data_IF_688155822518
#
_entry.id   IF_688155822518
#
_cell.length_a   1.000
_cell.length_b   1.000
_cell.length_c   1.000
_cell.angle_alpha   90.00
_cell.angle_beta   90.00
_cell.angle_gamma   90.00
#
_symmetry.space_group_name_H-M   'P 1'
#
loop_
_entity.id
_entity.type
_entity.pdbx_description
1 polymer ?
#
# COMPACT_ATOMS: atom_id res chain seq x y z
N UNK A 1 15.89 -2.48 5.36
CA UNK A 1 15.16 -3.21 5.45
C UNK A 1 14.67 -3.07 3.83
N UNK A 2 14.94 -1.97 3.18
CA UNK A 2 14.85 -1.33 1.89
C UNK A 2 16.30 -1.45 0.34
N UNK A 3 17.42 -2.10 1.31
CA UNK A 3 18.39 -2.18 0.46
C UNK A 3 18.57 -3.69 -0.42
N UNK A 4 17.79 -4.68 -0.41
CA UNK A 4 17.06 -5.80 -1.73
C UNK A 4 16.78 -5.03 -2.70
N UNK A 5 17.04 -5.68 -3.68
CA UNK A 5 16.37 -6.20 -4.92
C UNK A 5 14.85 -4.97 -4.78
N UNK A 6 14.30 -4.33 -5.79
CA UNK A 6 12.81 -3.90 -5.70
C UNK A 6 12.04 -5.36 -5.64
N UNK A 7 11.98 -6.17 -6.84
CA UNK A 7 11.41 -7.54 -6.74
C UNK A 7 11.36 -8.02 -5.37
N UNK A 8 12.20 -8.07 -4.84
CA UNK A 8 12.49 -9.09 -3.44
C UNK A 8 11.85 -8.11 -2.44
N UNK A 9 11.48 -6.67 -2.71
CA UNK A 9 10.87 -6.19 -1.63
C UNK A 9 9.32 -6.17 -1.99
N UNK A 10 8.76 -5.96 -3.44
CA UNK A 10 7.64 -6.40 -3.81
C UNK A 10 6.93 -7.75 -3.08
N UNK A 11 7.89 -8.90 -3.34
CA UNK A 11 7.31 -10.33 -2.55
C UNK A 11 7.33 -10.08 -1.04
N UNK A 12 8.16 -9.66 -0.49
CA UNK A 12 8.16 -9.65 1.26
C UNK A 12 7.29 -8.90 1.52
N UNK A 13 7.47 -7.35 1.12
CA UNK A 13 6.10 -6.25 1.61
C UNK A 13 4.91 -6.32 1.39
N UNK A 14 4.75 -7.42 0.31
CA UNK A 14 3.13 -6.91 -0.31
C UNK A 14 2.87 -8.39 0.03
N UNK A 15 3.10 -9.38 0.27
CA UNK A 15 2.23 -11.06 0.32
C UNK A 15 2.86 -11.89 1.44
N UNK A 16 4.06 -11.88 1.60
CA UNK A 16 4.32 -12.86 2.73
C UNK A 16 5.29 -12.62 3.89
N UNK A 17 6.09 -12.03 3.93
CA UNK A 17 6.67 -12.15 5.60
C UNK A 17 6.17 -11.07 6.23
N UNK A 18 5.44 -10.07 5.96
CA UNK A 18 4.96 -9.08 7.04
C UNK A 18 3.79 -9.54 7.52
N UNK A 19 3.32 -10.27 6.82
CA UNK A 19 2.10 -10.54 6.70
C UNK A 19 1.50 -11.74 7.48
N UNK A 20 2.61 -12.63 8.30
CA UNK A 20 2.65 -13.52 8.99
C UNK A 20 1.99 -13.76 10.70
N UNK A 21 2.70 -12.55 11.17
CA UNK A 21 1.76 -12.69 12.32
C UNK A 21 0.39 -12.11 12.20
N UNK A 22 -0.29 -11.69 10.60
CA UNK A 22 -1.73 -11.21 10.82
C UNK A 22 -2.45 -12.45 10.49
N UNK A 23 -2.08 -13.65 9.73
CA UNK A 23 -2.16 -15.02 9.61
C UNK A 23 -2.48 -15.73 10.37
N UNK A 24 -1.52 -15.90 11.52
CA UNK A 24 -1.62 -16.57 13.18
C UNK A 24 -3.07 -15.87 13.93
N UNK A 25 -2.90 -14.70 14.02
CA UNK A 25 -3.84 -14.62 14.55
C UNK A 25 -5.42 -14.45 13.70
N UNK A 26 -5.69 -14.75 12.59
CA UNK A 26 -6.75 -14.99 11.58
C UNK A 26 -6.83 -16.88 11.91
N UNK A 27 -5.44 -17.04 11.84
CA UNK A 27 -5.95 -19.10 12.08
C UNK A 27 -6.06 -19.64 13.14
N UNK A 28 -5.88 -18.81 14.13
CA UNK A 28 -6.27 -18.55 16.10
C UNK A 28 -7.14 -18.04 16.32
N UNK A 29 -8.20 -17.30 15.49
CA UNK A 29 -9.33 -16.28 15.78
C UNK A 29 -10.12 -16.69 16.58
N UNK A 30 -10.86 -18.40 16.71
CA UNK A 30 -11.19 -19.11 18.20
C UNK A 30 -10.83 -18.78 19.18
N UNK A 31 -9.25 -18.88 19.53
CA UNK A 31 -8.64 -18.31 20.81
C UNK A 31 -8.98 -16.83 20.64
N UNK A 32 -8.70 -16.00 19.86
CA UNK A 32 -8.50 -14.59 20.29
C UNK A 32 -9.95 -13.90 20.61
N UNK A 33 -11.22 -14.53 19.58
CA UNK A 33 -12.33 -14.36 20.57
C UNK A 33 -12.68 -14.39 21.53
N UNK A 34 -12.26 -15.39 22.56
CA UNK A 34 -12.38 -15.50 23.81
C UNK A 34 -11.66 -14.58 24.79
N UNK A 35 -10.55 -14.26 24.01
CA UNK A 35 -9.71 -12.72 24.87
C UNK A 35 -10.00 -11.23 24.54
N UNK A 36 -11.16 -11.22 25.24
CA UNK A 36 -11.90 -9.43 24.21
C UNK A 36 -10.77 -8.55 24.43
N UNK A 37 -9.58 -8.65 25.90
CA UNK A 37 -9.12 -7.14 26.31
C UNK A 37 -7.86 -7.76 25.17
N UNK A 38 -7.38 -8.61 25.05
CA UNK A 38 -6.37 -8.83 23.83
C UNK A 38 -6.74 -8.62 22.87
N UNK A 39 -8.11 -8.65 21.96
CA UNK A 39 -8.64 -8.23 20.83
C UNK A 39 -8.98 -6.37 20.87
N UNK A 40 -8.94 -5.79 21.71
CA UNK A 40 -8.93 -4.59 22.30
C UNK A 40 -7.33 -3.91 22.01
N UNK A 41 -6.42 -4.85 22.30
CA UNK A 41 -4.86 -4.28 22.29
C UNK A 41 -4.35 -4.00 21.17
N UNK A 42 -5.09 -5.39 20.13
CA UNK A 42 -4.46 -6.00 18.82
C UNK A 42 -5.09 -4.27 18.12
N UNK A 43 -6.76 -4.62 18.11
CA UNK A 43 -7.11 -3.14 17.75
C UNK A 43 -6.67 -1.64 17.68
N UNK A 44 -6.35 -1.23 18.68
CA UNK A 44 -5.53 -0.16 19.30
C UNK A 44 -3.98 0.14 18.78
N UNK A 45 -3.33 -0.95 19.11
CA UNK A 45 -1.86 -0.83 18.13
C UNK A 45 -1.99 -1.18 16.82
N UNK A 46 -2.82 -1.41 16.10
CA UNK A 46 -2.88 -1.94 14.49
C UNK A 46 -3.53 -0.27 14.07
N UNK A 47 -4.31 0.51 15.06
CA UNK A 47 -5.03 1.90 14.78
C UNK A 47 -3.41 2.88 14.77
N UNK A 48 -2.91 2.60 15.86
CA UNK A 48 -1.61 3.46 16.46
C UNK A 48 -0.71 3.49 15.07
N UNK A 49 -0.14 1.64 14.66
CA UNK A 49 0.69 2.18 14.08
C UNK A 49 0.07 1.81 12.41
N UNK A 50 -0.90 1.89 12.32
CA UNK A 50 -1.80 2.46 10.42
C UNK A 50 -1.33 4.45 10.71
N UNK A 51 -1.36 4.96 11.15
CA UNK A 51 -1.33 6.05 11.49
C UNK A 51 0.09 6.48 11.58
N UNK A 52 1.19 6.06 12.58
CA UNK A 52 2.38 6.47 12.51
C UNK A 52 3.10 6.28 11.21
N UNK A 53 2.74 5.22 10.75
CA UNK A 53 3.07 4.89 9.07
C UNK A 53 2.82 5.35 8.26
N UNK A 54 1.17 6.14 8.03
CA UNK A 54 1.20 7.26 7.13
C UNK A 54 1.57 8.76 7.30
N UNK A 55 1.82 9.27 8.32
CA UNK A 55 2.59 10.51 8.77
C UNK A 55 3.58 10.18 8.73
N UNK A 56 4.70 9.52 9.07
CA UNK A 56 5.97 9.05 8.04
C UNK A 56 6.17 8.53 6.47
N UNK A 57 5.37 8.16 6.33
CA UNK A 57 5.57 8.08 4.69
C UNK A 57 5.10 9.69 3.47
N UNK A 58 4.47 10.42 4.78
CA UNK A 58 3.93 11.86 4.48
C UNK A 58 5.78 12.36 4.27
N UNK A 59 6.64 12.10 4.75
CA UNK A 59 8.01 12.94 5.00
C UNK A 59 9.35 12.26 4.15
N UNK A 60 8.70 10.69 3.87
CA UNK A 60 9.50 10.17 3.16
C UNK A 60 9.74 10.59 1.47
N UNK A 61 11.25 11.03 0.94
CA UNK A 61 11.86 11.09 -0.40
C UNK A 61 12.21 10.38 -0.92
N UNK A 62 12.33 9.28 -0.84
CA UNK A 62 12.42 7.90 -1.33
C UNK A 62 11.47 7.48 -1.65
N UNK A 63 11.42 6.54 -2.55
CA UNK A 63 10.20 6.22 -3.21
C UNK A 63 10.01 4.73 -2.78
N UNK A 64 11.03 3.91 -2.57
CA UNK A 64 10.76 2.72 -2.09
C UNK A 64 10.67 3.15 -0.41
N UNK A 65 10.88 3.79 0.29
CA UNK A 65 10.66 4.27 1.61
C UNK A 65 9.55 5.03 2.12
N UNK A 66 8.30 5.51 1.36
CA UNK A 66 7.28 5.96 1.08
C UNK A 66 6.89 4.81 0.70
N UNK A 67 6.63 3.53 -0.29
CA UNK A 67 5.87 2.36 0.11
C UNK A 67 5.96 1.71 0.98
N UNK A 68 7.32 1.52 1.58
CA UNK A 68 7.39 0.67 3.17
C UNK A 68 6.63 1.46 3.83
N UNK A 69 6.42 2.63 4.64
CA UNK A 69 5.89 3.27 5.68
C UNK A 69 4.32 3.01 5.45
N UNK A 70 4.23 3.02 3.88
CA UNK A 70 2.59 2.79 3.37
C UNK A 70 2.39 1.34 3.58
N UNK A 71 3.48 0.21 3.46
CA UNK A 71 3.21 -0.94 3.51
C UNK A 71 2.82 -1.08 5.09
N UNK A 72 3.29 -0.59 6.09
CA UNK A 72 3.57 -0.09 7.77
C UNK A 72 2.00 0.11 7.65
N UNK A 73 1.61 1.32 7.48
CA UNK A 73 0.06 1.57 7.62
C UNK A 73 -1.09 0.85 7.26
N UNK A 74 -0.73 -0.44 5.97
CA UNK A 74 -1.80 -0.99 5.82
C UNK A 74 -1.96 -1.92 6.54
N UNK A 75 -0.91 -2.49 6.80
CA UNK A 75 -0.48 -3.83 8.31
C UNK A 75 -1.20 -3.25 9.52
N UNK A 76 -1.63 -1.83 9.82
CA UNK A 76 -2.04 -1.13 10.69
C UNK A 76 -3.65 -1.44 10.92
N UNK A 77 -3.87 -1.45 9.57
CA UNK A 77 -5.01 -1.76 9.06
C UNK A 77 -6.07 -2.88 9.38
N UNK A 78 -4.97 -4.04 9.06
CA UNK A 78 -5.46 -5.46 9.30
C UNK A 78 -5.27 -5.65 10.50
N UNK A 79 -4.36 -5.33 11.25
CA UNK A 79 -4.12 -5.17 12.68
C UNK A 79 -5.92 -4.68 13.37
N UNK A 80 -6.13 -3.25 12.55
CA UNK A 80 -7.38 -2.80 13.57
C UNK A 80 -8.26 -4.01 13.05
N UNK A 81 -8.34 -4.71 11.69
CA UNK A 81 -9.47 -5.40 11.82
C UNK A 81 -9.59 -6.68 12.67
N UNK A 82 -8.10 -7.74 12.18
CA UNK A 82 -7.89 -8.62 13.62
C UNK A 82 -8.74 -8.20 14.67
N UNK A 83 -8.29 -6.83 15.36
CA UNK A 83 -8.65 -6.79 16.68
C UNK A 83 -10.00 -6.58 16.92
N UNK A 84 -10.64 -5.81 15.79
CA UNK A 84 -12.36 -5.60 16.18
C UNK A 84 -13.05 -6.68 15.39
N UNK A 85 -12.22 -8.18 15.85
CA UNK A 85 -12.87 -9.50 15.28
C UNK A 85 -13.18 -9.89 13.39
N UNK A 86 -12.88 -8.55 13.18
CA UNK A 86 -13.30 -8.86 11.31
C UNK A 86 -12.28 -9.33 10.60
N UNK A 87 -11.70 -10.80 11.29
CA UNK A 87 -11.24 -11.38 10.47
C UNK A 87 -11.21 -11.33 8.93
N UNK A 88 -12.45 -11.55 8.44
CA UNK A 88 -12.61 -11.92 7.19
C UNK A 88 -11.78 -11.12 6.49
N UNK A 89 -12.06 -10.29 6.45
CA UNK A 89 -12.20 -8.21 6.12
C UNK A 89 -10.12 -8.10 6.14
N UNK A 90 -9.75 -8.62 7.16
CA UNK A 90 -8.68 -8.66 7.08
C UNK A 90 -7.90 -9.41 6.48
N UNK A 91 -8.08 -10.66 6.46
CA UNK A 91 -7.43 -11.41 5.52
C UNK A 91 -7.72 -10.85 3.67
N UNK A 92 -9.13 -10.42 3.56
CA UNK A 92 -9.37 -9.66 2.31
C UNK A 92 -8.79 -8.59 2.02
N UNK A 93 -8.35 -8.24 2.91
CA UNK A 93 -7.05 -6.43 2.58
C UNK A 93 -5.77 -6.98 2.47
N UNK A 94 -5.52 -8.43 2.86
CA UNK A 94 -4.41 -9.00 2.64
C UNK A 94 -3.96 -8.95 0.95
N UNK A 95 -5.10 -9.44 0.98
CA UNK A 95 -5.28 -10.31 -1.01
C UNK A 95 -5.22 -9.04 -1.81
N UNK A 96 -5.88 -8.18 -1.47
CA UNK A 96 -6.27 -6.97 -2.85
C UNK A 96 -5.05 -6.01 -2.26
N UNK A 97 -4.08 -6.21 -1.32
CA UNK A 97 -3.05 -5.36 -0.57
C UNK A 97 -1.56 -6.18 -1.23
N UNK A 98 -1.87 -7.57 -1.44
CA UNK A 98 -0.90 -7.95 -2.19
C UNK A 98 -1.01 -7.65 -3.64
N UNK A 99 -1.78 -7.30 -4.41
CA UNK A 99 -1.99 -6.99 -5.95
C UNK A 99 -1.20 -5.42 -6.14
N UNK A 100 -2.57 -4.68 -5.26
CA UNK A 100 -1.41 -3.29 -5.53
C UNK A 100 -0.59 -2.65 -5.28
N UNK A 101 0.07 -3.43 -4.22
CA UNK A 101 1.63 -3.29 -3.29
C UNK A 101 2.24 -4.22 -4.46
N UNK A 102 2.46 -4.83 -5.02
CA UNK A 102 3.20 -5.54 -5.72
C UNK A 102 3.58 -4.78 -6.95
N UNK A 103 2.02 -4.43 -7.18
CA UNK A 103 2.15 -3.44 -8.53
C UNK A 103 3.18 -2.27 -8.14
N UNK A 104 2.51 -1.43 -7.13
CA UNK A 104 3.50 -0.22 -6.51
C UNK A 104 5.20 -0.45 -6.77
N UNK A 105 5.44 -1.57 -6.13
CA UNK A 105 6.72 -1.93 -5.80
C UNK A 105 7.03 -2.42 -6.79
N UNK A 106 6.98 -2.81 -7.84
CA UNK A 106 7.80 -3.33 -9.04
C UNK A 106 7.38 -1.96 -10.32
N UNK A 107 6.54 -1.28 -10.53
CA UNK A 107 6.22 0.02 -11.04
C UNK A 107 7.81 0.54 -10.32
N UNK A 108 7.79 0.98 -9.36
CA UNK A 108 8.74 1.83 -8.28
C UNK A 108 9.86 1.37 -8.98
N UNK A 109 10.24 -0.15 -9.09
CA UNK A 109 11.26 -0.70 -9.77
C UNK A 109 12.17 -0.32 -11.24
N UNK A 110 10.92 -0.24 -11.64
CA UNK A 110 10.82 0.27 -13.19
C UNK A 110 11.26 1.55 -13.65
N UNK A 111 10.69 2.47 -12.58
CA UNK A 111 11.25 3.89 -12.25
C UNK A 111 12.85 4.19 -12.46
N UNK A 112 12.87 3.35 -11.05
CA UNK A 112 14.65 3.13 -10.71
C UNK A 112 15.39 2.63 -11.87
N UNK A 113 14.83 1.26 -12.35
CA UNK A 113 15.87 1.44 -13.33
C UNK A 113 16.06 2.22 -14.40
N UNK A 114 14.88 2.75 -14.78
CA UNK A 114 14.87 3.42 -15.67
C UNK A 114 15.90 4.90 -15.95
N UNK A 115 15.63 4.92 -14.49
CA UNK A 115 16.51 6.33 -13.34
C UNK A 115 18.13 6.10 -13.20
N UNK A 116 18.68 5.12 -13.95
CA UNK A 116 19.64 4.50 -13.86
C UNK A 116 20.22 4.46 -11.94
N UNK A 117 19.17 4.05 -10.94
CA UNK A 117 19.19 3.79 -9.72
C UNK A 117 19.06 5.08 -8.57
N UNK A 118 18.45 5.71 -9.45
CA UNK A 118 18.04 7.23 -8.34
C UNK A 118 16.66 6.40 -7.93
N UNK A 119 16.45 6.91 -6.85
CA UNK A 119 15.46 6.88 -5.50
C UNK A 119 14.74 8.10 -5.66
N UNK A 120 15.57 9.12 -5.18
CA UNK A 120 14.80 10.16 -4.51
C UNK A 120 14.12 11.16 -5.76
N UNK A 121 12.97 10.96 -5.59
CA UNK A 121 11.21 11.85 -5.96
C UNK A 121 11.77 12.91 -6.21
N UNK A 122 12.98 14.01 -5.10
CA UNK A 122 12.90 15.25 -5.45
C UNK A 122 14.11 15.39 -7.14
N UNK A 123 14.73 14.34 -7.58
CA UNK A 123 15.04 14.55 -8.33
C UNK A 123 14.82 13.95 -9.59
N UNK A 124 13.27 13.46 -9.99
CA UNK A 124 12.57 12.93 -10.70
C UNK A 124 11.82 14.10 -11.46
N UNK A 125 10.73 13.59 -11.58
CA UNK A 125 9.38 14.62 -12.33
C UNK A 125 9.78 14.69 -13.80
N UNK A 126 8.09 14.83 -14.72
CA UNK A 126 8.24 14.85 -16.18
C UNK A 126 8.00 13.44 -16.69
N UNK A 127 8.48 12.60 -15.89
CA UNK A 127 8.46 11.00 -16.71
C UNK A 127 7.13 10.25 -16.65
N UNK A 128 6.00 10.40 -17.01
CA UNK A 128 4.35 10.96 -17.62
C UNK A 128 4.60 10.59 -19.10
N UNK A 129 5.51 11.44 -19.46
CA UNK A 129 5.56 11.26 -21.46
C UNK A 129 6.48 10.12 -21.97
N UNK A 130 7.31 9.82 -20.62
CA UNK A 130 8.79 8.60 -21.26
C UNK A 130 8.75 7.58 -20.44
N UNK A 131 7.80 7.33 -19.31
CA UNK A 131 7.28 5.91 -19.01
C UNK A 131 5.28 5.69 -18.93
N UNK A 132 5.12 5.46 -20.10
CA UNK A 132 3.25 5.85 -20.29
C UNK A 132 2.91 4.36 -19.24
N UNK A 133 3.24 3.36 -19.69
CA UNK A 133 2.65 2.15 -18.93
C UNK A 133 2.93 2.29 -17.60
N UNK A 134 4.53 2.49 -17.35
CA UNK A 134 4.88 2.48 -15.94
C UNK A 134 3.97 3.36 -14.87
N UNK A 135 3.44 4.73 -15.40
CA UNK A 135 3.00 5.83 -14.78
C UNK A 135 1.38 5.00 -14.81
N UNK A 136 0.72 4.62 -16.28
CA UNK A 136 -0.85 4.17 -16.00
C UNK A 136 -1.18 3.00 -15.00
N UNK A 137 0.35 1.92 -14.86
CA UNK A 137 -0.13 0.93 -13.85
C UNK A 137 -0.26 1.33 -12.48
N UNK A 138 1.14 2.34 -12.45
CA UNK A 138 1.25 3.05 -10.87
C UNK A 138 0.22 4.07 -10.41
N UNK A 139 -0.25 4.95 -11.06
CA UNK A 139 -1.67 5.40 -10.89
C UNK A 139 -2.96 4.36 -11.06
N UNK A 140 -2.99 3.21 -11.47
CA UNK A 140 -3.86 2.12 -10.65
C UNK A 140 -3.87 1.79 -9.50
N UNK A 141 -2.63 1.66 -9.08
CA UNK A 141 -2.17 1.03 -8.09
C UNK A 141 -2.38 2.31 -7.04
N UNK A 142 -2.14 3.25 -7.19
CA UNK A 142 -2.13 4.61 -6.52
C UNK A 142 -3.84 4.38 -5.89
N UNK A 143 -4.66 4.28 -7.14
CA UNK A 143 -5.94 4.71 -7.03
C UNK A 143 -6.10 3.53 -5.99
N UNK A 144 -6.44 2.10 -6.06
CA UNK A 144 -6.64 1.30 -5.64
C UNK A 144 -6.04 1.79 -3.97
N UNK A 145 -4.76 1.58 -3.57
CA UNK A 145 -4.78 2.01 -2.31
C UNK A 145 -5.36 2.50 -1.79
N UNK A 146 -5.46 4.04 -2.07
CA UNK A 146 -6.13 5.20 -1.84
C UNK A 146 -7.55 4.80 -1.51
N UNK A 147 -8.31 3.57 -2.35
CA UNK A 147 -9.55 3.52 -1.20
C UNK A 147 -10.48 3.93 -2.31
N UNK A 148 -10.31 4.83 -3.85
CA UNK A 148 -11.30 5.09 -4.77
C UNK A 148 -12.40 4.04 -5.07
N UNK A 149 -13.42 4.26 -5.15
CA UNK A 149 -14.26 3.60 -5.74
C UNK A 149 -13.78 2.26 -6.96
N UNK A 150 -14.71 1.65 -7.00
CA UNK A 150 -14.65 0.33 -8.22
C UNK A 150 -13.47 -0.15 -8.18
N UNK A 151 -12.45 0.27 -7.45
CA UNK A 151 -10.84 -0.38 -7.23
C UNK A 151 -11.10 -1.34 -5.77
N UNK A 152 -9.95 -2.37 -5.80
CA UNK A 152 -10.37 -3.73 -5.28
C UNK A 152 -9.99 -3.08 -3.26
N UNK A 153 -8.82 -1.90 -3.12
CA UNK A 153 -8.58 -1.56 -1.81
C UNK A 153 -9.93 -0.90 -1.31
N UNK A 154 -10.82 0.07 -2.40
CA UNK A 154 -11.94 0.67 -1.76
C UNK A 154 -12.68 -1.08 -1.02
N UNK A 155 -12.76 -1.86 -1.63
CA UNK A 155 -13.80 -2.79 -0.98
C UNK A 155 -13.22 -3.81 0.58
N UNK A 156 -11.85 -3.30 0.52
CA UNK A 156 -11.51 -4.29 1.43
C UNK A 156 -11.08 -2.84 2.78
N UNK A 157 -10.92 -1.78 2.48
CA UNK A 157 -10.58 -0.59 3.35
C UNK A 157 -11.77 -0.23 3.77
N UNK A 158 -13.21 -0.27 2.92
CA UNK A 158 -14.12 0.26 3.80
C UNK A 158 -15.15 -0.54 4.64
N UNK A 159 -14.75 -2.03 4.03
CA UNK A 159 -15.11 -3.08 5.33
C UNK A 159 -14.18 -3.14 6.56
N UNK A 160 -12.56 -3.19 6.67
CA UNK A 160 -12.51 -3.00 7.64
C UNK A 160 -12.91 -1.30 8.72
N UNK A 161 -13.04 -0.27 8.04
CA UNK A 161 -13.55 0.95 8.58
C UNK A 161 -15.19 0.70 9.05
N UNK A 162 -16.17 -0.01 8.60
CA UNK A 162 -17.20 -0.32 9.18
C UNK A 162 -17.28 -1.41 9.98
N UNK A 163 -16.11 -2.18 10.26
CA UNK A 163 -16.19 -3.10 11.45
C UNK A 163 -15.65 -2.57 12.14
N UNK A 164 -14.76 -1.41 11.92
CA UNK A 164 -14.24 -1.01 13.58
C UNK A 164 -15.22 -0.10 13.73
N UNK A 165 -16.36 0.59 12.93
CA UNK A 165 -17.32 1.52 13.62
C UNK A 165 -18.28 0.22 14.27
N UNK A 166 -18.66 -0.56 13.75
CA UNK A 166 -20.15 -1.43 13.79
C UNK A 166 -20.00 -2.73 14.55
N UNK A 167 -18.53 -3.09 14.86
CA UNK A 167 -18.05 -4.04 15.57
C UNK A 167 -18.34 -4.15 17.25
N UNK A 168 -19.09 -5.47 17.93
CA UNK A 168 -18.89 -5.22 19.41
C UNK A 168 -17.55 -5.06 19.86
N UNK A 169 -16.44 -4.96 19.67
CA UNK A 169 -15.21 -4.74 19.80
C UNK A 169 -14.50 -3.10 18.99
N UNK A 170 -15.24 -2.86 17.97
CA UNK A 170 -15.45 -1.50 17.34
C UNK A 170 -15.14 -0.32 18.59
N UNK A 171 -14.51 0.69 17.99
CA UNK A 171 -15.29 2.01 18.53
C UNK A 171 -15.58 3.10 17.48
N UNK A 172 -15.87 4.23 17.53
CA UNK A 172 -16.44 5.31 16.90
C UNK A 172 -14.82 5.99 17.06
N UNK A 173 -13.59 5.56 17.59
CA UNK A 173 -12.44 6.68 18.21
C UNK A 173 -11.68 5.81 17.16
N UNK A 174 -11.87 4.29 16.83
CA UNK A 174 -10.99 3.70 16.01
C UNK A 174 -11.36 4.37 14.40
N UNK A 175 -12.59 3.94 14.51
CA UNK A 175 -12.82 4.25 12.65
C UNK A 175 -12.39 5.86 12.54
N UNK A 176 -12.51 6.73 13.14
CA UNK A 176 -12.21 7.76 13.14
C UNK A 176 -10.32 7.97 12.90
N UNK A 177 -9.43 7.70 13.56
CA UNK A 177 -8.35 7.41 13.29
C UNK A 177 -7.99 6.42 12.38
N UNK A 178 -9.20 5.38 11.96
CA UNK A 178 -8.72 4.94 11.01
C UNK A 178 -9.50 5.64 9.01
N UNK A 179 -10.60 6.31 9.40
CA UNK A 179 -10.87 6.80 8.30
C UNK A 179 -10.22 8.44 7.95
N UNK A 180 -8.93 9.26 9.08
CA UNK A 180 -8.25 10.03 8.66
C UNK A 180 -6.45 9.35 8.57
N UNK A 181 -6.46 8.42 9.05
CA UNK A 181 -5.31 7.39 7.84
C UNK A 181 -5.74 7.30 6.38
N UNK A 182 -6.68 6.89 6.02
CA UNK A 182 -7.04 6.85 5.34
C UNK A 182 -6.87 8.15 3.90
N UNK A 183 -7.52 9.01 4.33
CA UNK A 183 -6.88 10.52 3.94
C UNK A 183 -5.53 10.83 3.92
N UNK A 184 -4.66 10.62 4.79
CA UNK A 184 -3.42 10.49 4.64
C UNK A 184 -2.73 9.39 3.58
N UNK A 185 -3.64 8.41 3.55
CA UNK A 185 -2.81 7.27 2.65
C UNK A 185 -2.99 8.02 1.16
N UNK A 186 -4.18 8.83 0.94
CA UNK A 186 -4.27 9.25 -0.31
C UNK A 186 -3.30 9.91 -0.81
N UNK A 187 -3.25 10.98 0.43
CA UNK A 187 -2.22 12.29 0.40
C UNK A 187 -0.99 11.81 0.01
N UNK A 188 -0.16 11.25 0.66
CA UNK A 188 1.25 10.44 0.08
C UNK A 188 1.02 9.69 -0.68
N UNK A 189 0.25 9.20 -1.68
CA UNK A 189 0.33 8.19 -2.80
C UNK A 189 0.65 9.00 -3.72
N UNK A 190 -0.64 10.00 -3.86
CA UNK A 190 -0.77 10.88 -5.20
C UNK A 190 0.49 12.00 -4.94
N UNK A 191 1.09 12.67 -3.72
CA UNK A 191 2.57 12.99 -3.45
C UNK A 191 3.43 12.37 -4.36
N UNK A 192 3.80 11.14 -3.56
CA UNK A 192 4.34 10.55 -4.54
C UNK A 192 4.32 9.78 -6.34
N UNK A 193 2.93 10.16 -7.07
CA UNK A 193 2.95 9.74 -8.37
C UNK A 193 3.04 11.77 -8.66
N UNK A 194 3.06 12.50 -8.00
CA UNK A 194 3.20 13.83 -8.52
C UNK A 194 4.61 14.19 -8.87
N UNK A 195 5.33 14.06 -7.41
CA UNK A 195 6.99 13.84 -7.66
C UNK A 195 7.75 13.10 -8.56
N UNK A 196 7.47 11.56 -8.97
CA UNK A 196 8.24 11.23 -9.90
C UNK A 196 7.54 11.39 -10.74
N UNK A 197 6.08 11.80 -11.58
CA UNK A 197 6.03 11.56 -13.13
C UNK A 197 5.35 13.11 -13.37
N UNK A 198 5.21 14.24 -12.56
CA UNK A 198 4.68 15.42 -13.29
C UNK A 198 5.35 16.55 -12.63
N UNK A 199 5.29 17.47 -13.38
CA UNK A 199 6.28 18.57 -13.26
C UNK A 199 7.96 18.81 -14.10
N UNK A 200 8.53 19.41 -14.35
CA UNK A 200 10.14 19.28 -15.12
C UNK A 200 10.86 18.62 -14.12
N UNK A 201 11.56 17.68 -15.07
CA UNK A 201 12.56 16.87 -14.94
C UNK A 201 13.92 17.67 -14.23
N UNK A 202 14.34 16.93 -13.39
CA UNK A 202 15.14 17.51 -11.90
C UNK A 202 16.22 16.54 -12.21
N UNK A 203 16.46 15.53 -12.99
CA UNK A 203 17.50 14.79 -13.09
C UNK A 203 18.98 14.99 -13.86
N UNK A 204 19.79 14.25 -14.46
CA UNK A 204 21.21 14.50 -14.86
C UNK A 204 20.69 13.70 -16.31
N UNK A 205 20.10 13.16 -16.75
CA UNK A 205 19.94 12.11 -17.88
C UNK A 205 18.78 11.82 -18.95
N UNK A 206 18.58 13.33 -18.38
CA UNK A 206 17.25 13.28 -19.53
C UNK A 206 16.58 12.81 -20.89
N UNK A 207 17.70 12.77 -21.48
CA UNK A 207 17.35 11.95 -22.94
C UNK A 207 18.13 10.68 -23.13
N UNK A 208 18.48 9.57 -22.41
CA UNK A 208 18.64 8.15 -21.84
C UNK A 208 17.32 7.36 -21.38
N UNK A 209 16.35 8.33 -21.36
CA UNK A 209 15.12 7.66 -20.04
C UNK A 209 14.17 7.28 -21.19
N UNK A 210 13.80 5.77 -21.33
CA UNK A 210 12.84 4.95 -21.79
C UNK A 210 12.11 3.64 -21.51
N UNK A 211 11.04 3.31 -21.62
CA UNK A 211 10.55 2.93 -20.90
C UNK A 211 11.04 1.33 -21.03
N UNK A 212 11.00 0.83 -19.53
CA UNK A 212 11.81 -0.56 -19.02
C UNK A 212 11.01 -1.82 -20.15
N UNK A 213 11.69 -3.27 -20.42
CA UNK A 213 11.53 -3.99 -21.36
C UNK A 213 10.45 -4.49 -21.11
N UNK A 214 9.74 -5.05 -22.35
CA UNK A 214 8.15 -5.67 -21.72
C UNK A 214 8.20 -6.68 -20.93
N UNK A 215 9.35 -7.40 -20.48
CA UNK A 215 9.23 -8.76 -19.30
C UNK A 215 9.36 -7.92 -17.73
N UNK A 216 9.36 -6.33 -18.13
CA UNK A 216 9.07 -5.85 -16.65
C UNK A 216 7.47 -5.57 -16.38
N UNK A 217 7.14 -4.98 -17.70
CA UNK A 217 5.77 -4.23 -17.95
C UNK A 217 4.83 -5.37 -17.83
N UNK A 218 4.68 -6.07 -18.75
CA UNK A 218 3.89 -7.57 -18.22
C UNK A 218 3.55 -7.61 -17.23
N UNK A 219 4.46 -7.91 -16.07
CA UNK A 219 3.63 -8.02 -14.74
C UNK A 219 2.82 -6.97 -14.22
N UNK A 220 3.47 -5.73 -14.50
CA UNK A 220 2.91 -4.53 -13.85
C UNK A 220 1.11 -4.52 -14.94
N UNK A 221 1.15 -4.60 -15.61
CA UNK A 221 -0.23 -5.26 -16.72
C UNK A 221 -1.25 -5.76 -15.57
N UNK A 222 -0.53 -6.79 -15.55
CA UNK A 222 -1.52 -8.34 -14.96
C UNK A 222 -1.75 -7.68 -13.51
N UNK A 223 -0.75 -6.86 -12.41
CA UNK A 223 -1.53 -6.40 -11.39
C UNK A 223 -2.19 -5.62 -11.12
N UNK A 224 -2.98 -4.55 -12.55
CA UNK A 224 -3.08 -3.44 -12.18
C UNK A 224 -4.90 -3.96 -12.94
N UNK A 225 -4.36 -5.09 -13.37
CA UNK A 225 -5.89 -6.03 -13.61
C UNK A 225 -6.82 -6.21 -12.25
N UNK A 226 -5.88 -7.22 -11.69
CA UNK A 226 -5.86 -7.75 -10.42
C UNK A 226 -6.00 -6.69 -9.48
N UNK A 227 -5.76 -5.33 -8.75
CA UNK A 227 -6.10 -4.44 -8.38
C UNK A 227 -7.48 -4.14 -9.05
N UNK A 228 -7.85 -3.77 -9.76
CA UNK A 228 -8.99 -2.88 -10.48
C UNK A 228 -10.28 -4.39 -9.91
N UNK A 229 -10.41 -5.19 -10.07
CA UNK A 229 -11.36 -6.59 -10.60
C UNK A 229 -10.81 -7.52 -9.47
N UNK A 230 -10.02 -7.27 -8.49
CA UNK A 230 -9.68 -8.71 -7.26
C UNK A 230 -10.34 -7.99 -5.91
N UNK A 231 -11.47 -6.72 -6.47
CA UNK A 231 -12.32 -6.59 -4.88
C UNK A 231 -13.59 -7.10 -5.06
N UNK A 232 -13.95 -8.01 -6.37
CA UNK A 232 -14.86 -8.29 -6.83
C UNK A 232 -15.48 -10.02 -6.34
#
# INVERSE_FOLDING_TARGET
>A
AMEGPTPVSALIHAATMVTAGLYLIAKLSFLFILAPFTLTIIAALGTVTALLGATVALTQTDIKKVLAYSTVSQLGYMFLAMGVGAFGAGIFHVLTHAFFKALLFLGAGAVIHALHHEQDMRRMGGLRQRLPWTYATMLIGTLAISGIPLFSGFFSKDEILWSAYSSPFGSPVLWLFGFLTAGLTSFYMFRMIYLTFHGAFQGAHAESIHEPPMSMVLPLIVLAVLAVFGGF
#
